data_IF_713348142901
#
_entry.id   IF_713348142901
#
_cell.length_a   1.000
_cell.length_b   1.000
_cell.length_c   1.000
_cell.angle_alpha   90.00
_cell.angle_beta   90.00
_cell.angle_gamma   90.00
#
_symmetry.space_group_name_H-M   'P 1'
#
loop_
_entity.id
_entity.type
_entity.pdbx_description
1 polymer ?
#
# COMPACT_ATOMS: atom_id res chain seq x y z
N UNK A 1 -4.38 -6.87 -1.12
CA UNK A 1 -3.53 -5.26 -0.99
C UNK A 1 -3.92 -4.44 -1.54
N UNK A 2 -3.17 -3.70 -2.92
CA UNK A 2 -3.58 -2.56 -3.87
C UNK A 2 -5.05 -2.55 -4.06
N UNK A 3 -5.91 -3.53 -4.45
CA UNK A 3 -7.10 -3.43 -4.39
C UNK A 3 -7.86 -3.37 -3.23
N UNK A 4 -7.54 -3.45 -2.01
CA UNK A 4 -7.87 -3.27 -1.08
C UNK A 4 -7.75 -1.83 -0.88
N UNK A 5 -6.98 -1.06 -0.98
CA UNK A 5 -6.09 0.56 -1.35
C UNK A 5 -7.25 0.86 -1.94
N UNK A 6 -7.65 0.45 -3.27
CA UNK A 6 -8.46 0.85 -4.20
C UNK A 6 -10.12 1.15 -3.65
N UNK A 7 -10.18 -0.14 -2.81
CA UNK A 7 -11.82 0.12 -2.53
C UNK A 7 -11.91 1.16 -1.38
N UNK A 8 -10.71 1.02 -0.11
CA UNK A 8 -10.96 2.24 0.70
C UNK A 8 -10.75 3.40 0.27
N UNK A 9 -10.01 4.06 -0.59
CA UNK A 9 -9.86 5.03 -1.03
C UNK A 9 -11.36 5.51 -1.61
N UNK A 10 -12.02 4.47 -2.82
CA UNK A 10 -13.23 4.88 -3.24
C UNK A 10 -14.64 5.25 -2.09
N UNK A 11 -13.93 4.13 -0.51
CA UNK A 11 -14.92 4.67 0.61
C UNK A 11 -15.22 6.00 1.16
N UNK A 12 -13.85 6.39 0.95
CA UNK A 12 -13.34 7.78 1.38
C UNK A 12 -13.83 8.74 0.39
N UNK A 13 -13.87 8.27 -0.43
CA UNK A 13 -14.47 9.20 -1.80
C UNK A 13 -16.12 9.46 -1.84
N UNK A 14 -16.42 8.48 -1.59
CA UNK A 14 -18.16 8.58 -1.52
C UNK A 14 -18.66 9.31 -0.39
N UNK A 15 -18.11 9.47 0.95
CA UNK A 15 -18.65 10.38 2.11
C UNK A 15 -17.85 11.58 2.39
N UNK A 16 -18.50 12.33 1.72
CA UNK A 16 -17.50 13.95 2.13
C UNK A 16 -17.96 15.31 3.59
N UNK A 17 -18.71 14.02 4.44
CA UNK A 17 -19.32 14.55 5.73
C UNK A 17 -20.69 14.10 5.99
N UNK A 18 -20.83 14.50 7.23
CA UNK A 18 -20.23 14.07 8.51
C UNK A 18 -20.99 12.63 9.03
N UNK A 19 -21.03 12.18 8.19
CA UNK A 19 -21.22 10.61 8.17
C UNK A 19 -19.79 9.94 8.29
N UNK A 20 -19.76 9.12 9.52
CA UNK A 20 -18.49 8.78 10.25
C UNK A 20 -18.28 7.27 9.93
N UNK A 21 -19.53 6.62 9.11
CA UNK A 21 -19.60 4.98 8.64
C UNK A 21 -18.66 4.64 7.48
N UNK A 22 -18.52 5.53 6.67
CA UNK A 22 -17.77 5.11 5.63
C UNK A 22 -16.38 5.06 5.85
N UNK A 23 -16.15 6.00 6.60
CA UNK A 23 -14.93 6.60 7.25
C UNK A 23 -14.10 5.29 7.93
N UNK A 24 -15.38 5.17 8.82
CA UNK A 24 -14.84 4.04 9.82
C UNK A 24 -14.46 2.38 9.31
N UNK A 25 -15.37 2.21 8.38
CA UNK A 25 -15.05 1.16 7.54
C UNK A 25 -14.23 1.31 6.89
N UNK A 26 -13.88 2.30 6.10
CA UNK A 26 -12.24 2.52 5.61
C UNK A 26 -10.75 2.26 6.48
N UNK A 27 -11.38 2.55 7.73
CA UNK A 27 -9.92 2.24 8.97
C UNK A 27 -10.01 0.59 8.73
N UNK A 28 -11.07 -0.11 8.80
CA UNK A 28 -11.17 -1.05 8.87
C UNK A 28 -10.12 -2.39 7.62
N UNK A 29 -10.40 -1.81 6.76
CA UNK A 29 -9.77 -1.97 5.52
C UNK A 29 -8.62 -1.84 5.49
N UNK A 30 -8.01 -0.50 6.46
CA UNK A 30 -6.72 -0.38 6.03
C UNK A 30 -5.69 -1.32 6.81
N UNK A 31 -6.32 -2.20 7.87
CA UNK A 31 -5.76 -3.19 8.40
C UNK A 31 -5.35 -4.54 6.80
N UNK A 32 -6.49 -4.41 6.18
CA UNK A 32 -6.00 -5.36 5.12
C UNK A 32 -4.94 -5.33 3.81
N UNK A 33 -4.82 -3.89 3.91
CA UNK A 33 -3.75 -2.73 2.97
C UNK A 33 -2.58 -3.15 3.66
N UNK A 34 -2.70 -2.99 4.87
CA UNK A 34 -0.84 -3.06 5.70
C UNK A 34 -0.47 -4.87 5.69
N UNK A 35 -1.40 -5.46 5.62
CA UNK A 35 -1.07 -7.06 5.90
C UNK A 35 -0.67 -7.38 4.39
N UNK A 36 -1.65 -7.24 3.48
CA UNK A 36 -1.41 -7.90 2.14
C UNK A 36 -0.33 -7.21 0.74
N UNK A 37 -0.11 -6.05 1.71
CA UNK A 37 1.02 -5.14 1.01
C UNK A 37 2.07 -4.85 0.88
N UNK A 38 2.13 -4.37 2.76
CA UNK A 38 3.90 -4.59 3.68
C UNK A 38 3.89 -5.78 3.92
N UNK A 39 3.57 -6.40 5.12
CA UNK A 39 3.55 -7.52 5.87
C UNK A 39 4.00 -8.80 4.81
N UNK A 40 3.19 -8.95 3.81
CA UNK A 40 3.46 -9.80 2.35
C UNK A 40 4.25 -10.14 1.51
N UNK A 41 4.72 -8.12 1.44
CA UNK A 41 5.71 -7.82 0.57
C UNK A 41 7.65 -8.18 1.73
N UNK A 42 7.37 -7.55 2.75
CA UNK A 42 8.09 -8.32 3.95
C UNK A 42 8.70 -9.51 3.69
N UNK A 43 7.34 -10.33 4.01
CA UNK A 43 7.90 -11.86 3.96
C UNK A 43 8.39 -12.28 2.66
N UNK A 44 7.95 -12.12 1.43
CA UNK A 44 8.51 -12.11 0.24
C UNK A 44 9.62 -11.85 0.08
N UNK A 45 10.31 -10.67 0.22
CA UNK A 45 11.61 -10.14 0.15
C UNK A 45 12.70 -11.01 0.44
N UNK A 46 12.68 -11.09 2.50
CA UNK A 46 12.77 -12.29 3.32
C UNK A 46 13.06 -13.84 2.40
N UNK A 47 12.08 -14.34 1.60
CA UNK A 47 12.33 -15.52 1.13
C UNK A 47 12.73 -15.55 0.14
N UNK A 48 13.44 -14.31 -1.01
CA UNK A 48 13.85 -14.35 -2.27
C UNK A 48 15.06 -14.13 -1.88
N UNK A 49 15.47 -12.60 -1.39
CA UNK A 49 16.76 -12.21 -0.22
C UNK A 49 17.68 -13.42 0.27
N UNK A 50 19.14 -13.52 -0.45
CA UNK A 50 19.91 -14.74 0.85
C UNK A 50 20.22 -14.24 2.14
N UNK A 51 20.16 -15.05 2.86
CA UNK A 51 20.37 -14.46 4.46
C UNK A 51 21.45 -13.89 4.61
N UNK A 52 22.35 -13.67 3.88
CA UNK A 52 23.99 -12.38 4.52
C UNK A 52 23.18 -11.21 3.75
N UNK A 53 22.42 -10.76 3.44
CA UNK A 53 21.90 -9.61 2.60
C UNK A 53 19.57 -9.03 2.84
N UNK A 54 19.52 -10.04 3.34
CA UNK A 54 17.63 -10.30 3.78
C UNK A 54 18.07 -8.80 4.35
N UNK A 55 18.32 -8.71 5.93
CA UNK A 55 17.72 -7.56 6.34
C UNK A 55 17.98 -5.96 5.64
N UNK A 56 19.19 -6.03 4.72
CA UNK A 56 19.49 -4.82 3.88
C UNK A 56 18.26 -4.25 3.27
N UNK A 57 17.76 -5.77 2.39
CA UNK A 57 16.87 -5.75 1.30
C UNK A 57 15.40 -5.60 1.93
N UNK A 58 15.13 -6.22 2.82
CA UNK A 58 13.50 -5.50 4.05
C UNK A 58 14.19 -4.26 4.20
N UNK A 59 14.79 -3.61 4.27
CA UNK A 59 15.57 -2.32 5.11
C UNK A 59 15.24 -1.44 3.89
N UNK A 60 15.64 -1.77 2.78
CA UNK A 60 15.73 -0.80 1.69
C UNK A 60 14.55 -0.57 1.40
N UNK A 61 13.48 -1.97 1.12
CA UNK A 61 12.15 -1.53 0.93
C UNK A 61 11.41 -0.77 1.98
N UNK A 62 11.45 -1.19 3.47
CA UNK A 62 10.82 0.37 3.89
C UNK A 62 11.62 1.79 3.89
N UNK A 63 12.75 1.28 3.40
CA UNK A 63 13.17 2.95 2.98
C UNK A 63 12.50 3.78 1.78
N UNK A 64 12.47 2.66 0.98
CA UNK A 64 11.94 3.21 -0.33
C UNK A 64 10.31 3.78 0.02
N UNK A 65 9.78 2.65 0.95
CA UNK A 65 7.96 2.71 1.09
C UNK A 65 7.69 4.16 2.03
N UNK A 66 7.97 3.87 3.63
CA UNK A 66 7.81 5.09 4.74
C UNK A 66 9.03 5.85 4.37
N UNK A 67 10.05 6.11 3.95
CA UNK A 67 10.94 7.40 3.66
C UNK A 67 10.61 8.04 2.47
N UNK A 68 11.54 7.70 1.09
CA UNK A 68 11.19 8.65 -0.01
C UNK A 68 10.07 8.44 -0.69
N UNK A 69 8.88 7.57 -0.75
CA UNK A 69 7.48 7.29 -1.37
C UNK A 69 6.68 8.12 -0.39
N UNK A 70 6.43 7.97 0.74
CA UNK A 70 5.81 8.87 1.87
C UNK A 70 6.47 10.65 1.66
N UNK A 71 7.34 10.40 1.97
CA UNK A 71 7.86 12.03 1.30
C UNK A 71 7.54 12.29 0.21
N UNK A 72 7.78 11.27 -0.83
CA UNK A 72 7.19 12.90 -2.40
C UNK A 72 5.54 12.40 -1.98
N UNK A 73 4.85 11.69 -1.46
CA UNK A 73 3.55 10.98 -1.31
C UNK A 73 2.90 12.38 -0.57
N UNK A 74 3.58 12.98 0.63
CA UNK A 74 3.31 13.49 1.54
C UNK A 74 3.02 15.22 0.29
N UNK A 75 4.15 15.23 -0.17
CA UNK A 75 4.39 16.39 -0.99
C UNK A 75 3.51 16.87 -1.96
N UNK A 76 3.14 15.44 -2.40
CA UNK A 76 2.17 15.07 -3.75
C UNK A 76 0.55 15.86 -3.03
N UNK A 77 0.21 15.37 -1.95
CA UNK A 77 -1.00 15.27 -1.64
C UNK A 77 -0.90 16.35 -0.73
N UNK A 78 -0.11 17.42 -0.39
CA UNK A 78 -0.46 18.70 0.08
C UNK A 78 -1.00 19.63 -0.99
N UNK A 79 -0.07 19.39 -2.31
CA UNK A 79 -0.63 20.43 -3.23
C UNK A 79 -1.90 19.76 -4.13
N UNK A 80 -2.34 18.39 -3.90
CA UNK A 80 -3.72 18.23 -4.47
C UNK A 80 -4.53 18.26 -3.24
N UNK A 81 -4.14 19.15 -2.35
CA UNK A 81 -5.32 19.28 -1.14
C UNK A 81 -5.94 21.14 -1.39
N UNK A 82 -4.57 21.20 -1.37
CA UNK A 82 -4.58 22.75 -2.16
C UNK A 82 -5.36 23.15 -3.22
N UNK A 83 -5.17 22.49 -4.42
CA UNK A 83 -6.08 22.39 -5.27
C UNK A 83 -7.26 21.99 -5.17
N UNK A 84 -7.86 21.18 -4.15
CA UNK A 84 -9.25 21.10 -4.51
C UNK A 84 -9.93 21.84 -2.88
N UNK A 85 -8.80 22.98 -2.56
CA UNK A 85 -9.64 24.05 -1.76
C UNK A 85 -10.03 25.00 -2.09
N UNK A 86 -11.51 25.24 -2.26
CA UNK A 86 -12.27 26.20 -2.81
C UNK A 86 -12.63 27.07 -1.45
N UNK A 87 -12.93 28.51 -1.91
CA UNK A 87 -13.50 29.18 -0.67
C UNK A 87 -13.32 28.61 1.08
N UNK A 88 -11.96 28.27 1.06
CA UNK A 88 -11.75 27.67 2.23
C UNK A 88 -12.21 25.97 2.75
N UNK A 89 -13.22 25.71 1.83
CA UNK A 89 -13.54 24.50 2.14
C UNK A 89 -13.43 23.39 1.04
N UNK A 90 -12.59 21.78 1.99
CA UNK A 90 -11.95 20.83 1.00
C UNK A 90 -12.94 20.24 0.42
N UNK A 91 -12.89 19.78 -0.89
CA UNK A 91 -13.56 18.91 -1.95
C UNK A 91 -12.82 17.36 -1.51
N UNK A 92 -13.46 16.80 -0.67
CA UNK A 92 -12.44 15.42 -0.19
C UNK A 92 -12.92 14.46 -1.09
N UNK A 93 -14.12 14.35 -1.91
CA UNK A 93 -13.95 13.36 -2.98
C UNK A 93 -12.96 13.13 -3.98
N UNK A 94 -12.40 14.68 -4.34
CA UNK A 94 -11.54 14.56 -5.38
C UNK A 94 -10.03 14.53 -5.12
N UNK A 95 -10.09 14.85 -3.79
CA UNK A 95 -8.77 14.53 -2.91
C UNK A 95 -8.67 12.77 -3.06
N UNK A 96 -9.84 12.35 -2.76
CA UNK A 96 -9.32 10.71 -2.65
C UNK A 96 -9.21 9.82 -3.76
N UNK A 97 -10.02 10.53 -5.00
CA UNK A 97 -10.21 10.04 -6.48
C UNK A 97 -9.01 9.53 -7.18
N UNK A 98 -7.56 10.44 -6.86
CA UNK A 98 -6.54 10.45 -8.02
C UNK A 98 -5.44 9.19 -6.85
N UNK A 99 -5.51 8.75 -5.49
CA UNK A 99 -4.66 7.80 -4.83
C UNK A 99 -5.82 6.93 -5.29
N UNK A 100 -6.58 6.81 -5.11
CA UNK A 100 -7.52 5.59 -5.58
C UNK A 100 -7.43 4.85 -7.16
N UNK A 101 -6.88 5.96 -8.11
CA UNK A 101 -6.69 5.79 -9.33
C UNK A 101 -5.18 4.86 -9.50
N UNK A 102 -4.47 5.66 -8.60
CA UNK A 102 -3.45 4.88 -8.15
C UNK A 102 -3.00 4.05 -8.10
N UNK A 103 -3.94 3.39 -7.17
CA UNK A 103 -4.16 1.99 -6.21
C UNK A 103 -4.53 1.12 -7.10
N UNK A 104 -5.56 1.25 -7.77
CA UNK A 104 -5.73 0.48 -8.90
C UNK A 104 -4.89 0.02 -10.17
N UNK A 105 -3.99 1.16 -10.41
CA UNK A 105 -3.47 1.10 -11.52
C UNK A 105 -2.15 0.28 -11.69
N UNK A 106 -1.66 0.44 -10.01
CA UNK A 106 -0.98 -0.22 -9.26
C UNK A 106 -0.62 -1.93 -8.97
N UNK A 107 -2.30 -2.08 -8.84
CA UNK A 107 -2.86 -3.29 -8.46
C UNK A 107 -2.74 -3.92 -9.99
N UNK A 108 -3.13 -3.27 -11.26
CA UNK A 108 -3.20 -3.94 -12.45
C UNK A 108 -1.79 -4.12 -12.85
N UNK A 109 -1.09 -3.33 -12.43
CA UNK A 109 0.63 -3.58 -12.68
C UNK A 109 0.92 -4.44 -12.48
N UNK A 110 0.75 -4.47 -11.22
CA UNK A 110 1.30 -5.54 -10.00
C UNK A 110 0.99 -7.44 -11.04
N UNK A 111 -0.35 -7.43 -11.20
CA UNK A 111 -1.63 -8.35 -11.16
C UNK A 111 -0.54 -9.20 -12.50
N UNK A 112 -0.09 -8.39 -13.84
CA UNK A 112 0.34 -8.24 -15.05
C UNK A 112 1.83 -8.47 -15.31
N UNK A 113 2.44 -7.86 -14.28
CA UNK A 113 3.85 -8.04 -14.36
C UNK A 113 4.36 -9.39 -13.18
N UNK A 114 4.14 -8.74 -12.10
CA UNK A 114 4.60 -10.24 -10.93
C UNK A 114 4.29 -11.49 -11.66
N UNK A 115 5.42 -12.25 -11.54
CA UNK A 115 5.59 -13.72 -11.16
C UNK A 115 6.58 -14.42 -10.19
N UNK A 116 5.72 -14.83 -9.74
CA UNK A 116 6.38 -15.93 -8.33
C UNK A 116 7.37 -16.49 -9.31
N UNK A 117 8.72 -17.02 -9.30
CA UNK A 117 9.57 -18.00 -9.14
C UNK A 117 9.19 -18.94 -8.23
N UNK A 118 9.05 -20.40 -8.61
CA UNK A 118 8.62 -21.15 -7.90
C UNK A 118 10.34 -21.60 -6.59
N UNK A 119 10.10 -20.99 -5.44
CA UNK A 119 11.43 -21.53 -4.55
C UNK A 119 11.16 -23.20 -4.68
N UNK A 120 12.75 -23.91 -5.26
CA UNK A 120 12.44 -25.31 -4.99
C UNK A 120 12.44 -25.30 -3.33
N UNK A 121 11.48 -25.95 -2.93
CA UNK A 121 11.33 -26.42 -1.42
C UNK A 121 12.60 -26.50 -1.14
N UNK A 122 13.22 -25.58 -0.15
CA UNK A 122 14.26 -26.17 0.53
C UNK A 122 14.27 -27.29 1.35
N UNK A 123 13.87 -28.46 1.26
CA UNK A 123 14.37 -30.02 2.03
C UNK A 123 14.81 -29.45 3.57
N UNK A 124 13.82 -29.86 4.37
CA UNK A 124 13.68 -29.08 5.79
C UNK A 124 14.85 -30.52 6.25
N UNK A 125 15.80 -30.02 6.80
CA UNK A 125 16.58 -31.15 6.93
C UNK A 125 16.37 -31.10 8.12
N UNK A 126 15.54 -32.47 8.58
CA UNK A 126 15.33 -32.47 9.85
C UNK A 126 16.24 -33.68 10.26
N UNK A 127 17.66 -33.05 10.68
CA UNK A 127 18.23 -33.98 11.15
C UNK A 127 19.03 -33.45 12.57
N UNK A 128 18.60 -32.90 13.75
CA UNK A 128 19.13 -32.64 14.54
C UNK A 128 17.87 -33.46 15.90
N UNK A 129 17.31 -34.42 16.17
CA UNK A 129 16.96 -34.82 17.46
C UNK A 129 17.82 -35.60 18.03
#
# INVERSE_FOLDING_TARGET
GMLSWALRYALMMSDPGPGYSLWILSIVIHGFCYGFFFTAGQVYVGNVASKSIQASAQGLIALITFGLGQGAGSIISGRILEHYTVDGAIQWSQVWFLPMIVALVVGVLFALLFRVKPTEAKAVDIAEA
#
